data_IF_839225852428
#
_entry.id   IF_839225852428
#
_cell.length_a   1.000
_cell.length_b   1.000
_cell.length_c   1.000
_cell.angle_alpha   90.00
_cell.angle_beta   90.00
_cell.angle_gamma   90.00
#
_symmetry.space_group_name_H-M   'P 1'
#
loop_
_entity.id
_entity.type
_entity.pdbx_description
1 polymer ?
#
# COMPACT_ATOMS: atom_id res chain seq x y z
N UNK A 1 -62.68 2.24 -12.64
CA UNK A 1 -62.73 0.90 -13.80
C UNK A 1 -61.49 0.57 -13.81
N UNK A 2 -61.73 -0.73 -12.54
CA UNK A 2 -62.33 -1.81 -12.44
C UNK A 2 -60.48 -2.51 -13.11
N UNK A 3 -60.55 -3.47 -12.46
CA UNK A 3 -60.32 -4.67 -11.72
C UNK A 3 -59.44 -5.79 -11.48
N UNK A 4 -59.05 -6.51 -10.68
CA UNK A 4 -59.03 -7.67 -10.31
C UNK A 4 -58.50 -8.84 -10.73
N UNK A 5 -57.89 -9.77 -9.91
CA UNK A 5 -57.82 -11.04 -10.10
C UNK A 5 -56.19 -11.47 -9.11
N UNK A 6 -56.32 -11.54 -8.02
CA UNK A 6 -56.46 -12.96 -6.64
C UNK A 6 -56.52 -13.77 -7.33
N UNK A 7 -55.66 -15.22 -6.63
CA UNK A 7 -55.69 -16.24 -5.90
C UNK A 7 -54.61 -16.80 -7.21
N UNK A 8 -54.00 -17.81 -6.26
CA UNK A 8 -54.14 -19.03 -5.69
C UNK A 8 -53.03 -20.00 -4.92
N UNK A 9 -53.31 -20.05 -3.30
CA UNK A 9 -52.39 -21.27 -3.00
C UNK A 9 -52.30 -22.54 -3.28
N UNK A 10 -51.09 -23.54 -3.04
CA UNK A 10 -51.03 -24.54 -1.94
C UNK A 10 -49.94 -24.72 -1.78
N UNK A 11 -49.32 -25.30 -0.21
CA UNK A 11 -48.90 -26.28 0.25
C UNK A 11 -49.29 -27.65 -0.34
N UNK A 12 -48.01 -28.37 0.88
CA UNK A 12 -47.81 -29.34 0.42
C UNK A 12 -46.46 -30.04 1.55
N UNK A 13 -46.96 -30.22 2.94
CA UNK A 13 -45.94 -30.99 3.60
C UNK A 13 -45.80 -32.22 3.53
N UNK A 14 -44.39 -32.68 3.98
CA UNK A 14 -43.96 -33.89 3.86
C UNK A 14 -42.77 -34.39 4.65
N UNK A 15 -43.05 -34.55 5.93
CA UNK A 15 -42.17 -35.54 6.91
C UNK A 15 -42.62 -37.05 6.70
N UNK A 16 -41.04 -37.53 6.94
CA UNK A 16 -40.90 -39.25 7.82
C UNK A 16 -39.60 -39.13 7.82
N UNK A 17 -39.46 -39.02 8.97
CA UNK A 17 -38.92 -40.01 10.55
C UNK A 17 -38.29 -41.11 9.55
N UNK A 18 -37.06 -42.16 10.32
CA UNK A 18 -36.73 -43.35 10.18
C UNK A 18 -35.31 -43.35 11.04
N UNK A 19 -35.52 -43.94 12.61
CA UNK A 19 -34.94 -44.46 13.65
C UNK A 19 -34.03 -45.43 13.13
N UNK A 20 -32.94 -45.81 13.91
CA UNK A 20 -32.39 -46.99 14.06
C UNK A 20 -31.11 -47.05 13.99
N UNK A 21 -30.10 -47.71 15.33
CA UNK A 21 -29.71 -48.12 16.59
C UNK A 21 -28.70 -48.84 16.24
N UNK A 22 -28.02 -48.97 17.44
CA UNK A 22 -26.73 -49.20 17.77
C UNK A 22 -25.55 -50.62 17.70
N UNK A 23 -25.24 -50.98 17.49
CA UNK A 23 -24.26 -52.31 17.63
C UNK A 23 -22.58 -52.49 17.95
N UNK A 24 -22.52 -52.53 19.00
CA UNK A 24 -21.51 -52.93 20.09
C UNK A 24 -20.66 -54.09 19.86
N UNK A 25 -18.91 -54.23 20.21
CA UNK A 25 -18.78 -55.61 20.00
C UNK A 25 -17.80 -55.89 19.31
N UNK A 26 -16.52 -55.98 19.72
CA UNK A 26 -15.57 -56.55 20.17
C UNK A 26 -14.38 -56.54 20.15
N UNK A 27 -13.38 -56.99 21.20
CA UNK A 27 -11.97 -56.78 21.04
C UNK A 27 -11.39 -58.69 20.39
N UNK A 28 -10.04 -58.48 19.41
CA UNK A 28 -8.71 -59.53 20.04
C UNK A 28 -8.10 -59.25 18.82
N UNK A 29 -6.51 -58.68 18.82
CA UNK A 29 -5.17 -59.10 19.30
C UNK A 29 -4.96 -60.26 17.97
N UNK A 30 -3.67 -59.69 17.61
CA UNK A 30 -2.97 -60.95 16.76
C UNK A 30 -1.05 -60.09 16.46
N UNK A 31 -0.58 -60.41 16.92
CA UNK A 31 0.89 -60.34 16.45
C UNK A 31 0.93 -60.63 15.19
N UNK A 32 1.71 -59.80 14.25
CA UNK A 32 2.19 -59.90 13.02
C UNK A 32 3.82 -59.28 12.64
N UNK A 33 4.95 -59.79 12.70
CA UNK A 33 5.93 -59.38 12.32
C UNK A 33 5.86 -59.59 10.92
N UNK A 34 6.81 -58.36 10.10
CA UNK A 34 7.18 -58.57 8.86
C UNK A 34 7.66 -57.31 8.21
N UNK A 35 8.66 -56.49 8.12
CA UNK A 35 9.64 -56.26 7.68
C UNK A 35 9.24 -55.84 6.18
N UNK A 36 9.82 -54.32 5.50
CA UNK A 36 10.69 -54.02 4.46
C UNK A 36 9.29 -53.47 3.28
N UNK A 37 9.86 -52.21 3.44
CA UNK A 37 9.22 -51.00 2.56
C UNK A 37 9.38 -49.08 2.96
N UNK A 38 10.39 -49.03 3.56
CA UNK A 38 10.90 -47.60 3.47
C UNK A 38 11.32 -47.24 1.64
N UNK A 39 9.97 -46.70 0.88
CA UNK A 39 11.06 -46.35 -0.10
C UNK A 39 11.59 -45.33 0.54
N UNK A 40 12.96 -45.45 -0.22
CA UNK A 40 14.05 -44.46 -0.14
C UNK A 40 13.25 -43.58 -1.35
N UNK A 41 12.81 -41.74 -0.60
CA UNK A 41 12.51 -40.97 -1.41
C UNK A 41 13.72 -39.80 -1.51
N UNK A 42 14.72 -40.55 -1.92
CA UNK A 42 15.98 -40.08 -2.41
C UNK A 42 16.14 -39.57 -3.81
N UNK A 43 15.61 -38.13 -3.98
CA UNK A 43 15.72 -38.01 -5.40
C UNK A 43 15.49 -36.47 -5.52
N UNK A 44 15.10 -35.66 -4.67
CA UNK A 44 14.50 -33.93 -4.85
C UNK A 44 16.13 -33.70 -4.14
N UNK A 45 16.81 -33.09 -5.56
CA UNK A 45 17.95 -32.12 -5.48
C UNK A 45 18.20 -31.35 -4.06
N UNK A 46 18.56 -31.75 -3.46
CA UNK A 46 18.62 -30.53 -1.84
C UNK A 46 19.33 -28.94 -2.11
N UNK A 47 18.53 -28.06 -2.33
CA UNK A 47 18.72 -27.09 -2.77
C UNK A 47 20.39 -26.05 -2.18
N UNK A 48 21.04 -26.19 -2.98
CA UNK A 48 22.53 -26.22 -3.34
C UNK A 48 22.75 -24.83 -2.51
N UNK A 49 22.86 -24.57 -1.32
CA UNK A 49 23.04 -23.82 -0.42
C UNK A 49 22.13 -23.63 1.19
N UNK A 50 22.99 -23.22 2.27
CA UNK A 50 21.98 -23.46 3.29
C UNK A 50 20.69 -22.25 3.11
N UNK A 51 19.59 -23.21 3.41
CA UNK A 51 18.13 -22.51 3.86
C UNK A 51 18.65 -20.84 4.68
N UNK A 52 19.27 -21.18 5.71
CA UNK A 52 19.95 -20.21 6.72
C UNK A 52 20.41 -19.30 6.00
N UNK A 53 21.43 -19.15 4.77
CA UNK A 53 22.17 -18.25 4.23
C UNK A 53 21.09 -17.32 2.84
N UNK A 54 20.34 -18.25 2.60
CA UNK A 54 19.30 -17.10 1.36
C UNK A 54 18.70 -16.27 2.57
N UNK A 55 17.93 -17.07 3.94
CA UNK A 55 17.21 -16.48 4.89
C UNK A 55 17.66 -15.52 5.00
N UNK A 56 19.18 -15.22 5.83
CA UNK A 56 19.79 -14.02 6.14
C UNK A 56 19.79 -13.45 5.28
N UNK A 57 20.42 -13.54 3.71
CA UNK A 57 20.65 -12.16 2.71
C UNK A 57 19.10 -11.33 2.00
N UNK A 58 18.18 -12.53 2.69
CA UNK A 58 16.76 -11.82 2.12
C UNK A 58 16.17 -10.97 3.17
N UNK A 59 15.98 -11.44 4.82
CA UNK A 59 16.19 -10.17 5.61
C UNK A 59 16.97 -9.08 5.79
N UNK A 60 17.78 -9.48 5.59
CA UNK A 60 19.39 -7.95 5.20
C UNK A 60 18.53 -7.24 4.83
N UNK A 61 18.03 -7.60 3.58
CA UNK A 61 17.68 -6.45 2.78
C UNK A 61 15.74 -6.38 2.06
N UNK A 62 15.53 -6.91 3.18
CA UNK A 62 13.80 -6.91 3.41
C UNK A 62 13.22 -5.57 3.26
N UNK A 63 13.99 -4.74 4.06
CA UNK A 63 13.00 -3.09 4.07
C UNK A 63 13.42 -2.34 2.94
N UNK A 64 14.89 -2.50 2.14
CA UNK A 64 14.68 -2.13 1.03
C UNK A 64 13.95 -2.81 -0.36
N UNK A 65 13.91 -3.99 -0.21
CA UNK A 65 12.93 -4.90 -1.07
C UNK A 65 11.56 -4.12 -0.83
N UNK A 66 10.79 -4.44 0.31
CA UNK A 66 9.92 -3.63 0.59
C UNK A 66 9.36 -2.01 0.09
N UNK A 67 10.62 -1.33 0.33
CA UNK A 67 10.38 0.12 0.15
C UNK A 67 10.20 0.36 -1.33
N UNK A 68 11.12 -0.41 -2.36
CA UNK A 68 11.09 -0.71 -3.88
C UNK A 68 9.90 -1.03 -4.23
N UNK A 69 9.08 -2.06 -3.55
CA UNK A 69 7.83 -2.69 -4.35
C UNK A 69 6.55 -1.60 -4.07
N UNK A 70 6.96 -1.07 -2.47
CA UNK A 70 5.51 -0.03 -1.95
C UNK A 70 5.93 1.41 -3.38
N UNK A 71 6.66 1.91 -3.23
CA UNK A 71 6.74 2.75 -4.35
C UNK A 71 6.70 2.30 -5.56
N UNK A 72 6.43 1.17 -6.21
CA UNK A 72 6.16 0.94 -7.61
C UNK A 72 4.80 0.92 -7.83
N UNK A 73 3.98 0.06 -6.48
CA UNK A 73 2.89 -0.37 -6.85
C UNK A 73 2.02 0.81 -5.47
N UNK A 74 2.51 1.46 -4.70
CA UNK A 74 1.72 2.34 -4.06
C UNK A 74 0.79 1.24 -2.90
N UNK A 75 0.95 0.11 -2.57
CA UNK A 75 0.18 -0.31 -1.64
C UNK A 75 0.78 -1.52 -0.93
N UNK A 76 0.75 -1.56 0.27
CA UNK A 76 1.53 -2.20 1.23
C UNK A 76 1.13 -3.73 1.01
N UNK A 77 -0.35 -4.24 1.22
CA UNK A 77 -0.40 -5.28 0.35
C UNK A 77 0.06 -6.32 -0.17
N UNK A 78 0.03 -5.23 -1.53
CA UNK A 78 0.57 -6.00 -2.79
C UNK A 78 2.20 -5.60 -2.63
N UNK A 79 2.70 -4.83 -2.25
CA UNK A 79 4.47 -4.91 -1.60
C UNK A 79 4.63 -6.15 -0.88
N UNK A 80 3.85 -6.69 0.38
CA UNK A 80 4.01 -7.93 0.94
C UNK A 80 4.13 -9.03 -0.17
N UNK A 81 2.85 -8.74 -0.88
CA UNK A 81 2.52 -9.88 -1.91
C UNK A 81 3.72 -10.36 -2.62
N UNK A 82 4.41 -9.25 -3.59
CA UNK A 82 5.40 -9.24 -4.04
C UNK A 82 6.41 -9.72 -3.54
N UNK A 83 6.97 -9.24 -2.40
CA UNK A 83 8.02 -10.02 -1.14
C UNK A 83 8.11 -11.19 -0.90
N UNK A 84 6.48 -11.74 -0.98
CA UNK A 84 6.45 -12.97 -0.13
C UNK A 84 6.60 -13.98 -2.14
N UNK A 85 6.29 -13.65 -3.06
CA UNK A 85 6.59 -14.12 -4.51
C UNK A 85 8.19 -14.06 -4.50
N UNK A 86 8.77 -12.93 -3.97
CA UNK A 86 10.47 -13.00 -4.60
C UNK A 86 11.09 -13.90 -3.57
N UNK A 87 10.78 -14.09 -1.90
CA UNK A 87 11.64 -15.02 -1.50
C UNK A 87 11.28 -16.57 -2.00
N UNK A 88 9.90 -16.95 -1.99
CA UNK A 88 9.65 -18.07 -2.73
C UNK A 88 10.98 -18.68 -4.22
N UNK A 89 10.76 -17.29 -5.05
CA UNK A 89 11.85 -17.90 -6.05
C UNK A 89 13.67 -17.80 -5.20
N UNK A 90 13.62 -16.94 -4.74
CA UNK A 90 15.09 -16.65 -3.72
C UNK A 90 15.49 -18.33 -3.03
N UNK A 91 14.52 -18.67 -2.41
CA UNK A 91 15.10 -19.56 -1.86
C UNK A 91 15.46 -21.13 -2.65
N UNK A 92 14.97 -20.91 -4.35
CA UNK A 92 15.73 -21.78 -5.10
C UNK A 92 16.67 -21.64 -6.02
N UNK A 93 16.91 -20.20 -5.90
CA UNK A 93 18.64 -19.79 -6.42
C UNK A 93 20.14 -20.60 -6.12
N UNK A 94 20.25 -20.49 -6.89
CA UNK A 94 22.29 -20.77 -6.78
C UNK A 94 22.35 -19.60 -6.06
N UNK A 95 22.81 -19.72 -4.70
CA UNK A 95 23.98 -18.34 -4.17
C UNK A 95 25.22 -18.71 -4.53
N UNK A 96 26.05 -19.69 -4.98
CA UNK A 96 27.48 -19.97 -5.96
C UNK A 96 27.68 -18.88 -6.88
N UNK A 97 26.32 -18.46 -7.38
CA UNK A 97 26.24 -17.90 -8.83
C UNK A 97 26.02 -16.73 -8.90
N UNK A 98 25.44 -15.93 -7.43
CA UNK A 98 25.30 -14.58 -7.08
C UNK A 98 26.52 -13.57 -6.43
N UNK A 99 26.48 -13.09 -7.46
CA UNK A 99 27.83 -11.86 -7.28
C UNK A 99 27.67 -11.20 -5.96
N UNK A 100 26.11 -10.04 -5.90
CA UNK A 100 25.31 -9.16 -5.58
C UNK A 100 24.34 -9.56 -4.81
N UNK A 101 23.78 -9.94 -3.79
CA UNK A 101 22.30 -10.84 -3.61
C UNK A 101 21.78 -9.35 -3.04
N UNK A 102 22.07 -7.99 -2.73
CA UNK A 102 21.17 -6.89 -2.96
C UNK A 102 20.70 -6.64 -4.52
N UNK A 103 21.34 -6.42 -5.23
CA UNK A 103 20.99 -6.09 -6.59
C UNK A 103 20.32 -7.12 -7.35
N UNK A 104 20.75 -8.57 -7.11
CA UNK A 104 19.82 -9.77 -7.47
C UNK A 104 18.47 -9.34 -7.20
N UNK A 105 18.22 -9.41 -5.42
CA UNK A 105 17.06 -9.10 -5.31
C UNK A 105 16.09 -8.27 -5.12
N UNK A 106 16.37 -7.14 -5.25
CA UNK A 106 16.38 -5.80 -6.21
C UNK A 106 15.45 -5.62 -7.58
N UNK A 107 16.51 -6.63 -8.50
CA UNK A 107 16.29 -6.79 -9.50
C UNK A 107 14.99 -7.89 -10.20
N UNK A 108 15.16 -8.88 -8.90
CA UNK A 108 13.74 -9.85 -8.99
C UNK A 108 12.29 -9.53 -8.76
N UNK A 109 12.77 -8.25 -7.25
CA UNK A 109 11.04 -7.97 -6.23
C UNK A 109 10.72 -6.74 -7.95
N UNK A 110 11.57 -5.94 -8.20
CA UNK A 110 10.91 -4.99 -9.24
C UNK A 110 10.38 -6.00 -11.10
N UNK A 111 11.34 -6.93 -10.99
CA UNK A 111 10.06 -7.85 -12.12
C UNK A 111 8.74 -7.99 -11.83
N UNK A 112 8.92 -8.34 -10.16
CA UNK A 112 7.43 -8.92 -9.52
C UNK A 112 6.48 -7.91 -9.47
N UNK A 113 7.06 -6.42 -9.12
CA UNK A 113 5.90 -5.64 -8.79
C UNK A 113 5.60 -5.03 -10.46
N UNK A 114 6.46 -4.89 -11.40
CA UNK A 114 6.31 -4.83 -12.90
C UNK A 114 5.01 -5.55 -13.57
N UNK A 115 5.31 -6.58 -12.81
CA UNK A 115 3.81 -7.69 -13.41
C UNK A 115 2.78 -7.50 -12.70
N UNK A 116 2.81 -7.02 -11.64
CA UNK A 116 1.63 -6.82 -10.18
C UNK A 116 1.08 -5.57 -10.91
N UNK A 117 1.50 -4.31 -11.07
CA UNK A 117 1.78 -3.27 -11.50
C UNK A 117 0.17 -3.09 -13.00
N UNK A 118 1.24 -3.91 -13.77
CA UNK A 118 0.32 -4.12 -14.88
C UNK A 118 -1.24 -4.57 -14.47
N UNK A 119 -1.56 -5.41 -13.65
CA UNK A 119 -2.53 -5.98 -13.07
C UNK A 119 -3.57 -4.97 -12.16
N UNK A 120 -3.03 -4.46 -11.52
CA UNK A 120 -3.50 -3.26 -10.61
C UNK A 120 -3.84 -2.47 -11.40
N UNK A 121 -3.44 -1.75 -12.51
CA UNK A 121 -3.98 -0.62 -13.30
C UNK A 121 -5.48 -1.38 -13.73
N UNK A 122 -5.98 -2.06 -14.52
CA UNK A 122 -7.07 -2.99 -14.25
C UNK A 122 -8.34 -2.89 -13.56
N UNK A 123 -7.78 -3.14 -12.32
CA UNK A 123 -8.38 -2.71 -11.02
C UNK A 123 -8.92 -1.56 -10.78
N UNK A 124 -7.64 -0.21 -10.66
CA UNK A 124 -7.61 0.91 -10.38
C UNK A 124 -8.72 1.55 -11.41
N UNK A 125 -8.73 1.07 -12.88
CA UNK A 125 -9.85 1.84 -13.85
C UNK A 125 -11.86 1.51 -13.63
N UNK A 126 -11.78 0.62 -12.25
CA UNK A 126 -12.96 0.05 -11.92
C UNK A 126 -13.41 0.70 -10.28
N UNK A 127 -12.47 1.35 -10.00
CA UNK A 127 -12.39 1.89 -8.27
C UNK A 127 -13.22 3.04 -8.33
N UNK A 128 -13.77 2.95 -6.97
CA UNK A 128 -14.99 4.00 -6.77
C UNK A 128 -14.21 5.36 -6.02
N UNK A 129 -14.25 6.32 -6.48
CA UNK A 129 -14.21 7.15 -6.41
C UNK A 129 -12.35 7.76 -6.47
N UNK A 130 -11.38 8.45 -6.15
CA UNK A 130 -10.49 8.62 -6.07
C UNK A 130 -9.49 7.56 -5.40
N UNK A 131 -8.47 7.23 -6.21
CA UNK A 131 -7.93 6.24 -5.41
C UNK A 131 -6.46 6.87 -4.89
N UNK A 132 -6.16 6.59 -3.27
CA UNK A 132 -4.74 6.98 -2.82
C UNK A 132 -4.04 6.06 -2.76
N UNK A 133 -2.85 6.44 -2.60
CA UNK A 133 -1.85 4.99 -1.66
C UNK A 133 -2.63 4.53 -0.84
N UNK A 134 -1.95 3.15 -0.24
CA UNK A 134 -1.76 2.87 1.30
C UNK A 134 -1.17 3.50 2.37
N UNK A 135 -1.72 4.29 2.86
CA UNK A 135 -0.59 4.98 4.01
C UNK A 135 -0.08 4.10 4.99
N UNK A 136 1.74 4.42 4.99
CA UNK A 136 2.12 3.17 6.47
C UNK A 136 2.46 4.08 6.84
N UNK A 137 2.34 3.41 8.53
CA UNK A 137 3.01 4.35 9.86
C UNK A 137 4.67 4.32 9.90
N UNK A 138 5.11 5.36 10.08
CA UNK A 138 6.29 5.21 9.44
C UNK A 138 6.98 5.68 11.26
N UNK A 139 8.01 5.05 11.78
CA UNK A 139 9.24 5.45 12.49
C UNK A 139 9.65 7.00 12.51
N UNK A 140 9.80 7.79 13.27
CA UNK A 140 10.49 8.88 13.27
C UNK A 140 11.60 9.14 12.75
N UNK A 141 12.61 8.31 12.43
CA UNK A 141 13.82 7.83 12.00
C UNK A 141 13.80 8.36 10.27
N UNK A 142 12.60 7.56 10.15
CA UNK A 142 12.50 7.98 8.57
C UNK A 142 12.09 9.25 7.88
N UNK A 143 12.00 10.12 8.97
CA UNK A 143 11.71 11.45 8.64
C UNK A 143 13.13 12.16 8.49
N UNK A 144 14.23 11.14 8.91
CA UNK A 144 16.08 12.30 9.21
C UNK A 144 16.43 11.78 8.03
N UNK A 145 16.15 11.03 7.11
CA UNK A 145 16.48 10.33 5.71
C UNK A 145 15.77 11.39 4.91
N UNK A 146 15.48 12.44 4.62
CA UNK A 146 14.67 13.45 3.92
C UNK A 146 14.11 12.98 2.37
N UNK A 147 15.41 12.36 1.88
CA UNK A 147 15.30 12.12 0.37
C UNK A 147 14.38 10.28 0.03
N UNK A 148 14.55 9.78 1.95
CA UNK A 148 13.52 8.51 1.39
C UNK A 148 12.07 9.35 2.25
N UNK A 149 12.23 10.23 2.67
CA UNK A 149 10.67 10.75 3.27
C UNK A 149 9.87 11.05 2.19
N UNK A 150 10.69 12.10 1.38
CA UNK A 150 10.45 11.81 0.40
C UNK A 150 9.51 11.75 -0.60
N UNK A 151 10.39 11.01 -0.81
CA UNK A 151 10.10 9.60 -1.99
C UNK A 151 8.72 8.93 -1.78
N UNK A 152 8.98 8.31 -0.35
CA UNK A 152 7.88 7.59 0.09
C UNK A 152 6.21 8.60 0.33
N UNK A 153 6.48 9.79 0.70
CA UNK A 153 5.45 10.51 0.42
C UNK A 153 4.07 10.46 -0.04
N UNK A 154 3.15 10.87 0.51
CA UNK A 154 1.70 10.32 -0.24
C UNK A 154 1.67 11.48 -1.52
N UNK A 155 2.23 12.32 -1.52
CA UNK A 155 2.71 13.33 -2.69
C UNK A 155 3.13 12.74 -3.60
N UNK A 156 4.25 12.82 -2.87
CA UNK A 156 4.94 11.83 -4.54
C UNK A 156 4.52 10.55 -4.59
N UNK A 157 4.19 10.32 -4.46
CA UNK A 157 3.47 8.56 -4.60
C UNK A 157 1.86 9.16 -5.66
N UNK A 158 1.40 9.92 -5.38
CA UNK A 158 0.15 10.49 -6.69
C UNK A 158 1.34 10.79 -7.79
N UNK A 159 2.54 11.48 -7.93
CA UNK A 159 2.96 12.27 -8.54
C UNK A 159 3.36 11.01 -9.22
N UNK A 160 3.92 9.66 -8.78
CA UNK A 160 3.88 8.92 -9.57
C UNK A 160 3.54 8.02 -9.91
N UNK A 161 2.07 7.66 -9.46
CA UNK A 161 0.83 7.22 -10.16
C UNK A 161 0.69 7.55 -11.99
N UNK A 162 0.85 9.05 -12.19
CA UNK A 162 0.66 9.77 -13.26
C UNK A 162 2.11 9.31 -14.68
N UNK A 163 2.72 8.70 -13.93
CA UNK A 163 3.80 7.62 -14.90
C UNK A 163 3.58 6.49 -15.16
N UNK A 164 3.45 6.15 -16.12
CA UNK A 164 3.68 4.51 -17.10
C UNK A 164 4.26 3.48 -16.07
N UNK A 165 4.33 2.33 -16.21
CA UNK A 165 4.64 1.44 -15.25
C UNK A 165 6.34 1.36 -15.81
N UNK A 166 6.41 1.46 -16.66
CA UNK A 166 8.60 1.54 -16.80
C UNK A 166 9.02 2.70 -16.37
N UNK A 167 8.02 3.73 -16.60
CA UNK A 167 8.47 5.62 -16.34
C UNK A 167 8.98 5.21 -14.58
N UNK A 168 7.93 4.79 -13.93
CA UNK A 168 7.91 4.81 -12.15
C UNK A 168 8.99 4.13 -11.80
N UNK A 169 9.38 2.72 -12.73
CA UNK A 169 10.50 1.81 -12.12
C UNK A 169 11.61 2.26 -12.50
N UNK A 170 11.98 3.49 -13.48
CA UNK A 170 12.86 3.43 -13.85
C UNK A 170 13.38 4.72 -12.84
N UNK A 171 12.81 5.77 -12.93
CA UNK A 171 12.64 7.03 -11.63
C UNK A 171 12.81 6.35 -10.52
N UNK A 172 11.98 5.54 -10.00
CA UNK A 172 12.19 5.03 -8.26
C UNK A 172 13.85 4.40 -8.64
N UNK A 173 13.39 3.22 -9.38
CA UNK A 173 15.36 2.46 -8.80
C UNK A 173 16.42 3.55 -9.49
N UNK A 174 16.38 4.65 -9.70
CA UNK A 174 17.89 5.28 -10.43
C UNK A 174 17.68 6.85 -9.46
N UNK A 175 16.46 7.89 -9.26
CA UNK A 175 16.15 8.71 -8.45
C UNK A 175 16.01 8.51 -6.91
N UNK A 176 16.10 7.92 -6.43
CA UNK A 176 15.41 6.97 -5.17
C UNK A 176 16.55 6.18 -4.71
N UNK A 177 16.77 5.26 -5.38
CA UNK A 177 17.58 4.52 -4.99
C UNK A 177 19.40 4.11 -5.65
N UNK A 178 19.50 5.01 -6.64
CA UNK A 178 20.66 5.67 -6.94
C UNK A 178 21.48 4.30 -7.65
N UNK A 179 20.56 2.86 -8.21
CA UNK A 179 20.94 2.10 -9.34
C UNK A 179 21.76 2.60 -10.25
N UNK A 180 22.52 2.14 -11.06
CA UNK A 180 23.25 2.16 -12.31
C UNK A 180 22.40 1.60 -13.33
N UNK A 181 22.50 2.05 -14.48
CA UNK A 181 21.51 2.64 -15.88
C UNK A 181 21.52 0.79 -16.43
N UNK A 182 23.11 0.36 -16.13
CA UNK A 182 22.94 -1.32 -16.63
C UNK A 182 21.98 -2.27 -16.15
N UNK A 183 22.36 -1.67 -14.59
CA UNK A 183 21.60 -2.91 -13.29
C UNK A 183 19.34 -2.79 -13.59
N UNK A 184 19.58 -1.26 -14.04
CA UNK A 184 18.37 -1.30 -14.14
C UNK A 184 17.72 -1.27 -15.68
N UNK A 185 18.22 -1.68 -16.73
CA UNK A 185 18.30 -1.81 -18.01
C UNK A 185 17.89 -3.60 -17.91
N UNK A 186 18.74 -4.63 -16.92
CA UNK A 186 18.44 -5.72 -16.67
C UNK A 186 16.87 -6.15 -15.97
N UNK A 187 16.60 -5.01 -14.85
CA UNK A 187 15.36 -4.94 -14.08
C UNK A 187 13.76 -5.02 -15.16
N UNK A 188 14.46 -3.92 -15.84
CA UNK A 188 13.00 -3.70 -16.72
C UNK A 188 12.83 -4.33 -18.24
N UNK A 189 14.06 -4.98 -18.46
CA UNK A 189 14.10 -5.86 -19.50
C UNK A 189 14.18 -4.94 -20.83
N UNK A 190 15.02 -3.69 -20.83
CA UNK A 190 15.52 -2.70 -21.91
C UNK A 190 16.79 -2.48 -21.98
N UNK A 191 17.44 -2.09 -22.98
CA UNK A 191 18.42 -1.31 -23.28
C UNK A 191 18.87 -0.08 -22.53
N UNK A 192 20.25 0.23 -22.25
CA UNK A 192 20.40 0.96 -21.28
C UNK A 192 20.38 2.02 -21.90
N UNK A 193 20.34 2.41 -23.38
CA UNK A 193 20.04 3.67 -24.18
C UNK A 193 18.78 3.60 -23.96
N UNK A 194 17.77 2.79 -24.19
CA UNK A 194 16.26 3.57 -23.86
C UNK A 194 16.15 3.43 -22.20
N UNK A 195 16.47 3.33 -21.37
CA UNK A 195 16.31 3.47 -20.09
C UNK A 195 17.15 4.83 -19.91
N UNK A 196 18.18 5.17 -20.72
CA UNK A 196 18.16 6.80 -20.17
C UNK A 196 17.36 7.87 -20.74
N UNK A 197 16.71 7.10 -22.00
CA UNK A 197 15.87 8.28 -22.12
C UNK A 197 14.45 8.19 -21.62
N UNK A 198 13.76 7.13 -20.83
CA UNK A 198 12.55 7.05 -19.96
C UNK A 198 13.23 7.85 -18.55
N UNK A 199 14.14 7.26 -18.31
CA UNK A 199 14.67 8.74 -16.86
C UNK A 199 14.42 9.94 -17.11
N UNK A 200 15.06 10.57 -18.32
CA UNK A 200 14.88 11.80 -18.41
C UNK A 200 13.36 12.18 -18.90
N UNK A 201 12.65 11.88 -19.78
CA UNK A 201 11.55 12.17 -19.46
C UNK A 201 10.52 11.82 -18.22
N UNK A 202 10.84 11.07 -17.52
CA UNK A 202 10.13 10.59 -15.95
C UNK A 202 10.65 11.62 -15.48
N UNK A 203 11.59 12.34 -15.07
CA UNK A 203 12.12 13.21 -14.60
C UNK A 203 11.97 14.76 -14.72
N UNK A 204 11.39 14.97 -15.97
CA UNK A 204 10.30 16.04 -16.72
C UNK A 204 8.99 16.02 -16.39
N UNK A 205 8.49 14.95 -16.03
CA UNK A 205 7.22 14.86 -15.68
C UNK A 205 7.64 15.04 -14.45
N UNK A 206 7.90 14.13 -13.41
CA UNK A 206 7.71 14.69 -12.12
C UNK A 206 8.24 16.14 -11.65
N UNK A 207 9.78 16.51 -12.22
CA UNK A 207 9.40 18.04 -12.15
C UNK A 207 7.96 19.32 -12.14
N UNK A 208 7.89 18.63 -12.93
CA UNK A 208 6.64 19.72 -13.45
C UNK A 208 5.36 19.80 -12.46
N UNK A 209 5.30 17.99 -11.67
CA UNK A 209 3.96 18.01 -10.98
C UNK A 209 4.53 18.08 -9.27
N UNK A 210 6.30 18.12 -9.30
CA UNK A 210 6.37 17.90 -7.52
C UNK A 210 5.95 19.54 -6.76
N UNK A 211 5.81 19.85 -5.87
CA UNK A 211 5.59 21.07 -5.07
C UNK A 211 6.75 21.89 -5.39
N UNK A 212 6.27 23.23 -5.59
CA UNK A 212 7.70 23.69 -5.49
C UNK A 212 8.37 24.27 -4.32
N UNK A 213 9.64 23.63 -3.76
CA UNK A 213 10.00 24.23 -2.37
C UNK A 213 10.29 22.50 -1.46
N UNK A 214 11.44 22.57 -1.04
CA UNK A 214 11.21 21.78 0.03
C UNK A 214 10.68 22.00 1.52
N UNK A 215 9.70 21.63 1.56
CA UNK A 215 8.69 22.21 3.01
C UNK A 215 9.46 21.19 4.35
N UNK A 216 10.10 21.53 5.02
CA UNK A 216 10.82 21.50 6.01
C UNK A 216 9.70 19.87 7.11
N UNK A 217 9.49 19.22 7.60
CA UNK A 217 8.99 18.49 8.59
C UNK A 217 8.65 18.98 9.81
N UNK A 218 9.40 20.07 10.26
CA UNK A 218 8.91 21.23 11.30
C UNK A 218 7.92 21.94 10.43
N UNK A 219 7.82 22.61 9.81
CA UNK A 219 6.57 23.00 9.40
C UNK A 219 5.31 22.63 8.65
N UNK A 220 5.63 21.94 8.53
CA UNK A 220 4.36 20.52 8.10
C UNK A 220 3.81 20.26 9.04
N UNK A 221 4.05 19.88 10.38
CA UNK A 221 3.67 20.06 11.91
C UNK A 221 2.93 21.01 12.22
N UNK A 222 3.61 22.01 12.77
CA UNK A 222 3.03 23.57 12.64
C UNK A 222 2.03 23.41 12.14
N UNK A 223 1.93 23.42 10.67
CA UNK A 223 0.72 23.68 9.68
C UNK A 223 -0.59 22.81 10.11
N UNK A 224 -0.47 21.00 10.37
CA UNK A 224 -1.41 20.06 10.88
C UNK A 224 -1.43 20.66 12.46
N UNK A 225 -1.05 21.00 13.08
CA UNK A 225 -1.27 21.69 14.46
C UNK A 225 -2.45 22.74 14.44
N UNK A 226 -2.08 23.51 13.41
CA UNK A 226 -2.74 24.97 13.17
C UNK A 226 -4.09 24.35 12.98
N UNK A 227 -4.02 23.63 11.95
CA UNK A 227 -5.16 22.50 11.40
C UNK A 227 -6.17 22.14 12.04
N UNK A 228 -5.40 20.97 12.87
CA UNK A 228 -5.80 20.24 14.06
C UNK A 228 -6.95 20.97 14.89
N UNK A 229 -5.99 22.02 15.05
CA UNK A 229 -6.90 22.86 16.41
C UNK A 229 -8.04 23.83 15.72
N UNK A 230 -8.12 24.31 14.58
CA UNK A 230 -8.91 24.87 13.76
C UNK A 230 -10.30 23.99 13.34
N UNK A 231 -9.87 22.40 13.50
CA UNK A 231 -11.02 21.99 12.57
C UNK A 231 -11.65 21.45 14.37
N UNK A 232 -10.92 20.96 15.34
CA UNK A 232 -11.43 20.65 16.65
C UNK A 232 -12.42 21.74 17.25
N UNK A 233 -12.29 22.64 17.40
CA UNK A 233 -12.72 24.17 17.90
C UNK A 233 -13.56 24.57 16.89
N UNK A 234 -13.69 24.17 15.29
CA UNK A 234 -14.88 24.73 14.74
C UNK A 234 -14.46 26.17 13.76
N UNK A 235 -13.21 26.90 14.09
CA UNK A 235 -12.49 28.10 13.63
C UNK A 235 -12.36 27.92 11.61
N UNK A 236 -13.90 28.29 11.16
CA UNK A 236 -13.73 28.11 10.01
C UNK A 236 -12.99 29.13 9.27
N UNK A 237 -12.56 30.32 10.18
CA UNK A 237 -11.74 31.41 9.34
C UNK A 237 -10.31 30.82 9.80
N UNK A 238 -9.64 30.56 10.80
CA UNK A 238 -8.58 29.94 11.34
C UNK A 238 -8.27 28.43 10.11
N UNK A 239 -9.49 27.67 9.36
CA UNK A 239 -9.16 26.77 8.34
C UNK A 239 -9.49 28.11 7.23
N UNK A 240 -10.00 28.04 6.90
CA UNK A 240 -9.67 29.18 5.38
C UNK A 240 -7.63 30.18 5.70
N UNK A 241 -7.50 30.43 6.52
CA UNK A 241 -6.56 31.37 6.44
C UNK A 241 -5.33 30.11 6.11
N UNK A 242 -5.41 28.90 6.67
CA UNK A 242 -4.27 27.82 6.57
C UNK A 242 -4.10 27.19 4.73
N UNK A 243 -5.65 27.32 4.22
CA UNK A 243 -5.90 26.68 3.27
C UNK A 243 -5.59 27.74 2.00
N UNK A 244 -5.14 27.56 1.04
CA UNK A 244 -4.98 27.67 -0.43
C UNK A 244 -6.33 27.97 -0.82
N UNK A 245 -6.12 29.06 -1.94
CA UNK A 245 -7.50 29.58 -2.68
C UNK A 245 -8.33 27.95 -3.28
N UNK A 246 -7.05 27.44 -4.09
CA UNK A 246 -7.66 26.24 -4.50
C UNK A 246 -7.03 24.85 -4.75
N UNK A 247 -7.15 24.68 -3.64
CA UNK A 247 -6.72 23.86 -2.38
C UNK A 247 -7.48 22.71 -2.81
N UNK A 248 -7.47 21.42 -2.89
CA UNK A 248 -7.62 20.04 -3.38
C UNK A 248 -7.68 19.44 -2.15
N UNK A 249 -8.84 18.07 -1.92
CA UNK A 249 -9.20 17.33 -1.21
C UNK A 249 -9.60 16.18 -1.75
N UNK A 250 -8.67 15.29 -1.67
CA UNK A 250 -8.86 13.81 -2.16
C UNK A 250 -9.46 13.28 -1.08
N UNK A 251 -10.61 12.42 -1.08
CA UNK A 251 -11.20 11.34 -0.30
C UNK A 251 -11.23 9.92 -0.73
N UNK A 252 -10.56 8.68 -0.35
CA UNK A 252 -10.59 7.28 -0.55
C UNK A 252 -11.70 6.77 0.59
N UNK A 253 -12.58 6.12 0.12
CA UNK A 253 -13.24 5.54 0.84
C UNK A 253 -13.47 4.07 0.35
N UNK A 254 -12.74 3.87 -1.21
CA UNK A 254 -12.92 2.64 -1.33
C UNK A 254 -14.34 2.36 -1.99
N UNK A 255 -15.17 2.99 -2.23
CA UNK A 255 -16.71 2.43 -1.94
C UNK A 255 -17.73 1.59 -0.97
N UNK A 256 -16.40 1.45 -0.07
CA UNK A 256 -16.78 1.06 1.46
C UNK A 256 -17.61 1.95 2.31
N UNK A 257 -17.03 2.89 2.39
CA UNK A 257 -17.35 3.97 3.52
C UNK A 257 -17.45 5.45 2.34
N UNK A 258 -18.32 5.78 3.34
CA UNK A 258 -18.55 7.08 2.43
C UNK A 258 -17.40 8.33 2.13
N UNK A 259 -17.22 8.81 1.41
CA UNK A 259 -16.66 9.29 1.00
C UNK A 259 -16.75 10.20 -0.74
N UNK A 260 -16.50 11.45 -0.68
CA UNK A 260 -16.49 12.41 -1.87
C UNK A 260 -15.79 11.28 -3.32
N UNK A 261 -16.80 11.08 -4.25
CA UNK A 261 -16.35 10.57 -5.54
C UNK A 261 -15.36 10.97 -6.37
N UNK A 262 -15.43 12.54 -6.22
CA UNK A 262 -14.27 13.68 -7.24
C UNK A 262 -14.01 14.35 -6.63
N UNK A 263 -12.68 15.10 -6.78
CA UNK A 263 -12.08 16.03 -6.24
C UNK A 263 -12.72 17.07 -5.82
N UNK A 264 -12.63 17.54 -4.29
CA UNK A 264 -13.51 18.92 -3.59
C UNK A 264 -12.09 19.90 -4.06
N UNK A 265 -12.20 20.78 -4.46
CA UNK A 265 -11.13 21.70 -4.73
C UNK A 265 -11.99 23.18 -4.34
N UNK A 266 -10.79 24.09 -3.46
CA UNK A 266 -11.45 25.63 -3.00
C UNK A 266 -11.53 25.39 -1.58
N UNK A 267 -10.83 26.27 -1.25
CA UNK A 267 -10.47 26.52 0.58
C UNK A 267 -12.71 26.33 1.14
N UNK A 268 -13.21 27.16 0.70
CA UNK A 268 -14.52 27.13 0.95
C UNK A 268 -15.00 25.83 1.04
N UNK A 269 -15.46 25.24 0.27
CA UNK A 269 -15.87 24.02 0.00
C UNK A 269 -14.87 22.84 1.03
N UNK A 270 -13.58 23.08 0.84
CA UNK A 270 -13.42 21.92 2.00
C UNK A 270 -13.27 22.71 2.99
N UNK A 271 -13.36 23.27 3.64
CA UNK A 271 -13.62 23.86 5.39
C UNK A 271 -14.79 23.44 5.44
N UNK A 272 -15.87 23.57 4.51
CA UNK A 272 -17.42 23.03 4.98
C UNK A 272 -17.35 21.34 4.85
N UNK A 273 -16.56 20.67 4.24
CA UNK A 273 -16.61 19.51 4.46
C UNK A 273 -15.65 19.16 5.83
N UNK A 274 -15.18 19.65 6.18
CA UNK A 274 -14.11 19.53 7.56
C UNK A 274 -14.84 19.71 8.33
N UNK A 275 -15.98 21.22 8.50
CA UNK A 275 -16.87 21.19 9.59
C UNK A 275 -17.71 20.34 9.86
N UNK A 276 -18.30 19.51 9.12
CA UNK A 276 -19.27 17.86 9.25
C UNK A 276 -18.62 17.16 10.02
N UNK A 277 -17.61 17.06 10.09
CA UNK A 277 -16.89 16.43 11.52
C UNK A 277 -16.14 16.68 12.81
N UNK A 278 -16.36 18.31 12.74
CA UNK A 278 -15.50 19.09 13.77
C UNK A 278 -15.77 18.63 15.44
N UNK A 279 -17.13 18.64 15.74
CA UNK A 279 -17.74 18.08 16.85
C UNK A 279 -17.84 16.42 17.11
N UNK A 280 -16.98 15.39 15.95
CA UNK A 280 -16.77 13.82 15.99
C UNK A 280 -15.74 13.54 16.01
N UNK A 281 -14.86 14.46 15.67
CA UNK A 281 -13.80 13.71 15.09
C UNK A 281 -12.31 14.07 16.06
N UNK A 282 -11.73 13.22 16.41
CA UNK A 282 -10.23 13.34 17.71
C UNK A 282 -9.13 13.11 16.25
N UNK A 283 -8.25 14.26 16.36
CA UNK A 283 -7.06 14.39 15.43
C UNK A 283 -5.80 13.79 16.61
N UNK A 284 -5.40 12.74 15.90
CA UNK A 284 -3.76 12.82 16.69
C UNK A 284 -2.69 12.68 15.31
N UNK A 285 -1.59 13.39 16.06
CA UNK A 285 -0.37 13.66 15.15
C UNK A 285 0.45 12.12 15.24
N UNK A 286 0.89 11.86 13.71
CA UNK A 286 1.51 10.88 13.62
C UNK A 286 2.26 11.02 12.49
N UNK A 287 3.47 10.01 12.54
CA UNK A 287 4.50 9.88 11.77
C UNK A 287 3.73 9.05 10.34
N UNK A 288 3.52 9.47 8.89
CA UNK A 288 2.45 8.59 7.70
C UNK A 288 3.51 8.71 6.64
N UNK A 289 4.27 7.68 5.93
CA UNK A 289 4.92 7.93 4.85
C UNK A 289 6.06 8.69 4.82
N UNK A 290 6.57 8.65 5.96
CA UNK A 290 7.60 9.59 6.58
C UNK A 290 7.60 10.81 6.66
N UNK A 291 6.39 11.64 6.64
CA UNK A 291 6.26 12.59 7.09
C UNK A 291 5.48 13.42 7.88
N UNK A 292 4.61 14.33 8.69
CA UNK A 292 3.64 14.49 9.69
C UNK A 292 2.36 14.36 9.12
N UNK A 293 1.44 13.80 9.58
CA UNK A 293 0.02 13.33 9.66
C UNK A 293 -0.60 13.24 10.56
N UNK A 294 -1.58 13.19 10.47
CA UNK A 294 -3.36 13.36 11.15
C UNK A 294 -4.25 12.02 11.69
N UNK A 295 -4.07 11.11 12.16
CA UNK A 295 -4.92 10.20 12.53
C UNK A 295 -6.25 10.53 13.11
N UNK A 296 -7.36 10.74 12.25
CA UNK A 296 -8.50 10.85 12.38
C UNK A 296 -9.18 10.10 13.21
N UNK A 297 -10.09 9.70 14.13
CA UNK A 297 -10.45 8.69 15.23
C UNK A 297 -12.48 9.53 15.77
N UNK A 298 -13.02 8.56 15.12
CA UNK A 298 -14.52 8.85 14.97
C UNK A 298 -14.75 7.55 16.15
N UNK A 299 -15.17 8.08 17.36
CA UNK A 299 -15.73 6.92 18.54
C UNK A 299 -14.57 6.01 19.03
N UNK A 300 -13.26 6.51 19.01
CA UNK A 300 -12.10 5.84 19.32
C UNK A 300 -11.09 4.92 18.54
N UNK A 301 -12.17 5.11 17.17
CA UNK A 301 -11.90 3.87 15.96
C UNK A 301 -11.40 4.87 14.77
N UNK A 302 -10.15 4.49 14.35
CA UNK A 302 -9.39 5.28 13.52
C UNK A 302 -10.16 4.72 12.14
N UNK A 303 -10.74 6.07 11.56
CA UNK A 303 -11.81 6.51 10.59
C UNK A 303 -10.82 6.64 9.27
N UNK A 304 -9.78 7.81 9.51
CA UNK A 304 -9.26 8.76 8.37
C UNK A 304 -7.73 8.96 8.68
N UNK A 305 -6.87 8.94 8.01
CA UNK A 305 -5.40 9.61 7.99
C UNK A 305 -5.39 10.50 6.54
N UNK A 306 -5.15 11.37 7.54
CA UNK A 306 -5.07 12.69 6.04
C UNK A 306 -3.42 13.30 6.28
N UNK A 307 -2.65 13.25 5.12
CA UNK A 307 -1.57 13.64 5.21
C UNK A 307 -2.28 15.22 4.03
N UNK A 308 -0.74 15.97 4.22
CA UNK A 308 -1.12 17.13 3.23
C UNK A 308 -0.33 17.69 2.76
N UNK A 309 -0.17 18.35 1.47
CA UNK A 309 0.78 18.86 1.04
C UNK A 309 0.37 20.56 0.90
N UNK A 310 2.11 20.76 1.62
CA UNK A 310 1.89 22.65 1.63
C UNK A 310 2.82 22.71 0.24
N UNK A 311 2.62 24.56 -0.03
CA UNK A 311 3.34 24.79 -0.49
C UNK A 311 3.17 26.67 -0.53
N UNK A 312 4.82 27.13 -0.10
CA UNK A 312 4.41 28.60 -0.06
C UNK A 312 3.37 28.99 1.83
N UNK A 313 3.38 27.90 2.55
CA UNK A 313 3.00 27.98 3.98
C UNK A 313 1.57 27.72 3.97
N UNK A 314 0.70 27.42 2.66
CA UNK A 314 -0.63 26.89 2.84
C UNK A 314 -0.68 25.66 2.42
N UNK A 315 -1.61 25.50 2.54
CA UNK A 315 -1.87 23.36 2.33
C UNK A 315 -2.60 23.36 0.98
N UNK A 316 -1.96 22.73 -0.30
CA UNK A 316 -2.56 23.30 -1.55
C UNK A 316 -3.02 21.81 -2.34
N UNK A 317 -2.73 20.65 -0.87
CA UNK A 317 -3.52 19.20 -1.24
C UNK A 317 -4.05 18.65 0.68
N UNK A 318 -5.24 18.32 0.63
CA UNK A 318 -5.44 17.39 1.79
C UNK A 318 -5.49 15.80 1.11
N UNK A 319 -5.52 14.81 1.56
CA UNK A 319 -5.17 13.56 1.38
C UNK A 319 -5.87 12.46 2.58
N UNK A 320 -7.18 11.94 2.12
CA UNK A 320 -7.93 11.87 3.28
C UNK A 320 -7.98 9.94 2.55
N UNK A 321 -7.53 9.38 3.42
CA UNK A 321 -7.32 7.58 3.26
C UNK A 321 -8.63 7.54 4.13
N UNK A 322 -9.69 6.64 3.64
CA UNK A 322 -11.21 6.05 4.27
C UNK A 322 -11.03 4.87 4.30
N UNK A 323 -10.59 4.23 3.12
CA UNK A 323 -10.67 2.69 3.12
C UNK A 323 -10.29 1.58 3.97
N UNK A 324 -11.23 1.16 4.97
CA UNK A 324 -11.20 0.23 6.08
C UNK A 324 -9.87 -0.56 5.47
N UNK A 325 -9.85 -1.47 4.44
CA UNK A 325 -8.70 -2.19 3.94
C UNK A 325 -7.55 -1.47 3.67
N UNK A 326 -6.98 -0.31 3.59
CA UNK A 326 -5.95 0.08 3.25
C UNK A 326 -5.66 0.88 5.10
N UNK A 327 -6.35 0.55 5.80
CA UNK A 327 -6.25 1.30 7.18
C UNK A 327 -5.74 0.21 8.11
N UNK A 328 -6.12 -1.37 7.60
CA UNK A 328 -6.34 -2.13 8.43
C UNK A 328 -4.48 -2.29 8.56
N UNK A 329 -3.28 -2.02 8.07
CA UNK A 329 -2.10 -2.09 8.96
C UNK A 329 -1.31 -1.02 9.44
N UNK A 330 -2.50 0.07 9.60
CA UNK A 330 -1.93 1.45 10.43
C UNK A 330 -2.19 1.24 11.60
N UNK A 331 -1.69 0.12 12.45
CA UNK A 331 -1.42 -0.69 13.89
C UNK A 331 -0.05 -1.04 14.06
N UNK A 332 1.09 -0.94 13.10
CA UNK A 332 2.09 -1.67 13.52
C UNK A 332 3.19 -0.47 12.26
N UNK A 333 4.30 -0.37 12.92
CA UNK A 333 5.39 0.68 12.05
C UNK A 333 5.99 -0.08 10.88
N UNK A 334 5.76 0.12 9.65
CA UNK A 334 6.68 0.13 8.85
C UNK A 334 7.88 0.13 8.48
N UNK A 335 9.35 -0.43 8.43
CA UNK A 335 10.22 -0.14 8.03
C UNK A 335 10.40 -0.03 6.74
N UNK A 336 10.95 1.53 6.20
CA UNK A 336 10.98 1.73 5.07
C UNK A 336 12.69 1.88 4.89
N UNK A 337 13.64 1.67 3.91
CA UNK A 337 15.12 2.12 3.89
C UNK A 337 15.32 2.03 2.29
N UNK A 338 16.35 3.13 1.85
CA UNK A 338 17.08 2.68 0.57
C UNK A 338 18.39 2.23 0.82
#
# INVERSE_FOLDING_TARGET
MNEHGERDERHGDGERHGDGAAGTHGAAGARGEGGEGARDIAGLPTPAGRPDEATEAFLAHRSLLFTVAYELLGSAADAEDVLQETWLRWVGVDLAVVRDPRAYLVRMTTRQALNRLRTLRRRRESYVGPWLPEPLLTAPDVAEDVELAESVSMAMLLVLETLGPAERAVFVLRDVFGLEYGEIAEAVGKSQAAVRQIAHRARSHVAARRPRGAVSAAETRDALEAFRRAVETGDLQGLLDLLAPDVVLLTDGGGVVRAAQAPVVGAGRVAEVLGRIADTATLLPAQVNGRPALLLRLEGRLDTVVAVRLDEGLITGLYAVRNPEKLSRMQRETAVRR
#
